data_IF_929058705126
#
_entry.id   IF_929058705126
#
_cell.length_a   1.000
_cell.length_b   1.000
_cell.length_c   1.000
_cell.angle_alpha   90.00
_cell.angle_beta   90.00
_cell.angle_gamma   90.00
#
_symmetry.space_group_name_H-M   'P 1'
#
loop_
_entity.id
_entity.type
_entity.pdbx_description
1 polymer ?
#
# COMPACT_ATOMS: atom_id res chain seq x y z
N UNK A 1 13.10 0.85 19.10
CA UNK A 1 12.89 1.60 17.37
C UNK A 1 13.75 0.74 16.52
N UNK A 2 12.12 0.81 15.42
CA UNK A 2 12.57 -0.13 14.31
C UNK A 2 13.53 0.83 13.30
N UNK A 3 14.60 0.37 12.47
CA UNK A 3 15.27 0.86 11.36
C UNK A 3 14.86 0.07 10.35
N UNK A 4 13.81 0.87 9.27
CA UNK A 4 13.57 0.01 8.24
C UNK A 4 14.45 0.51 6.55
N UNK A 5 14.51 0.20 6.13
CA UNK A 5 14.86 0.59 4.60
C UNK A 5 13.53 1.76 4.09
N UNK A 6 14.33 3.17 3.72
CA UNK A 6 13.40 3.60 3.38
C UNK A 6 12.77 3.46 2.42
N UNK A 7 11.19 3.19 2.45
CA UNK A 7 10.13 2.88 1.17
C UNK A 7 10.45 3.48 -0.35
N UNK A 8 10.12 2.84 -1.33
CA UNK A 8 9.87 3.86 -2.35
C UNK A 8 8.90 3.43 -3.10
N UNK A 9 8.49 4.25 -4.26
CA UNK A 9 7.38 4.77 -5.29
C UNK A 9 6.74 3.55 -5.53
N UNK A 10 5.84 2.71 -5.38
CA UNK A 10 5.54 1.25 -5.71
C UNK A 10 5.22 0.21 -5.17
N UNK A 11 6.15 0.51 -3.83
CA UNK A 11 6.38 -0.62 -3.30
C UNK A 11 4.85 -0.67 -2.17
N UNK A 12 4.39 -2.39 -2.19
CA UNK A 12 3.59 -2.56 -0.77
C UNK A 12 3.70 -2.98 0.63
N UNK A 13 3.34 -1.94 0.96
CA UNK A 13 3.24 -2.17 2.53
C UNK A 13 2.17 -2.71 3.36
N UNK A 14 2.72 -2.96 4.58
CA UNK A 14 1.84 -3.59 5.52
C UNK A 14 1.58 -2.66 6.46
N UNK A 15 0.08 -1.83 6.26
CA UNK A 15 -0.15 -0.48 7.10
C UNK A 15 -1.43 -0.96 7.80
N UNK A 16 -1.66 0.10 9.33
CA UNK A 16 -2.62 0.40 9.82
C UNK A 16 -2.88 1.67 9.60
N UNK A 17 -4.14 1.68 8.65
CA UNK A 17 -4.49 2.28 8.23
C UNK A 17 -5.16 3.31 9.66
N UNK A 18 -5.01 4.54 10.02
CA UNK A 18 -5.52 5.20 11.17
C UNK A 18 -7.07 5.12 11.07
N UNK A 19 -8.14 4.93 11.95
CA UNK A 19 -9.88 5.07 11.53
C UNK A 19 -10.06 5.85 13.25
N UNK A 20 -11.50 5.88 13.35
CA UNK A 20 -12.01 6.16 14.35
C UNK A 20 -12.52 5.22 15.38
N UNK A 21 -12.14 4.28 15.07
CA UNK A 21 -12.97 3.93 15.42
C UNK A 21 -11.78 2.77 16.73
N UNK A 22 -10.47 2.39 16.41
CA UNK A 22 -9.52 1.83 16.38
C UNK A 22 -8.67 2.43 17.28
N UNK A 23 -7.68 2.06 18.29
CA UNK A 23 -6.60 2.38 18.12
C UNK A 23 -5.19 2.31 17.25
N UNK A 24 -5.59 1.16 17.01
CA UNK A 24 -4.52 0.54 15.70
C UNK A 24 -5.37 -0.28 15.25
N UNK A 25 -5.69 0.07 13.92
CA UNK A 25 -6.61 -1.19 13.27
C UNK A 25 -5.97 -2.48 12.67
N UNK A 26 -6.88 -3.13 12.44
CA UNK A 26 -6.27 -4.71 11.14
C UNK A 26 -4.94 -3.81 10.69
N UNK A 27 -4.14 -4.45 9.73
CA UNK A 27 -3.21 -3.99 8.97
C UNK A 27 -3.90 -4.34 7.31
N UNK A 28 -3.34 -3.70 6.62
CA UNK A 28 -3.45 -4.00 5.55
C UNK A 28 -2.88 -3.63 4.33
N UNK A 29 -2.52 -3.79 3.08
CA UNK A 29 -1.68 -3.58 1.93
C UNK A 29 -1.80 -2.38 1.67
N UNK A 30 -0.97 -1.41 1.63
CA UNK A 30 -1.01 -0.23 1.35
C UNK A 30 -0.10 0.28 -0.34
N UNK A 31 -0.39 1.14 -0.76
CA UNK A 31 0.95 1.37 -1.84
C UNK A 31 1.57 2.53 -1.98
N UNK A 32 2.37 2.86 -1.54
CA UNK A 32 3.38 3.36 -1.34
C UNK A 32 3.51 4.41 -2.76
N UNK A 33 2.97 5.70 -2.78
CA UNK A 33 2.87 6.83 -4.01
C UNK A 33 3.77 7.59 -4.11
N UNK A 34 4.56 8.53 -2.56
CA UNK A 34 6.02 8.57 -2.90
C UNK A 34 6.38 9.14 -1.59
N UNK A 35 7.16 9.37 -1.16
CA UNK A 35 7.91 9.37 0.11
C UNK A 35 8.61 11.16 0.23
N UNK A 36 8.74 11.70 1.26
CA UNK A 36 9.44 12.77 1.42
C UNK A 36 10.06 12.48 2.65
N UNK A 37 11.39 13.55 3.45
CA UNK A 37 11.91 13.74 4.09
C UNK A 37 11.53 14.77 5.18
N UNK A 38 11.73 15.37 6.39
CA UNK A 38 11.13 16.63 6.82
C UNK A 38 12.11 17.09 7.27
N UNK A 39 12.63 18.22 8.07
CA UNK A 39 13.72 19.01 8.80
C UNK A 39 14.29 18.05 9.53
N UNK A 40 13.20 17.13 9.93
CA UNK A 40 14.43 16.71 11.29
C UNK A 40 15.08 15.15 10.61
N UNK A 41 15.04 14.94 9.83
CA UNK A 41 15.14 13.52 8.88
C UNK A 41 13.88 12.34 8.98
N UNK A 42 12.89 12.87 9.39
CA UNK A 42 11.59 12.07 9.32
C UNK A 42 11.06 11.51 8.65
N UNK A 43 11.03 10.24 8.03
CA UNK A 43 10.68 10.05 6.90
C UNK A 43 8.96 9.70 7.03
N UNK A 44 8.30 10.25 5.77
CA UNK A 44 6.96 10.79 5.46
C UNK A 44 7.29 9.59 4.43
N UNK A 45 5.35 8.98 4.34
CA UNK A 45 5.24 8.05 2.94
C UNK A 45 3.24 8.38 2.84
N UNK A 46 3.39 8.89 1.83
CA UNK A 46 1.77 8.57 1.14
C UNK A 46 1.75 7.59 0.67
N UNK A 47 0.45 7.00 1.16
CA UNK A 47 0.24 5.87 0.88
C UNK A 47 -1.28 5.44 0.68
N UNK A 48 -1.63 4.71 -0.36
CA UNK A 48 -2.87 4.54 -0.57
C UNK A 48 -3.84 3.57 -0.08
N UNK A 49 -4.94 3.55 0.68
CA UNK A 49 -5.38 1.62 1.34
C UNK A 49 -5.81 1.40 0.26
N UNK A 50 -5.18 -0.15 0.87
CA UNK A 50 -5.59 -1.41 -0.34
C UNK A 50 -6.43 -2.11 1.37
N UNK A 51 -7.47 -2.77 0.16
CA UNK A 51 -8.49 -3.81 0.88
C UNK A 51 -9.06 -5.02 0.01
N UNK A 52 -9.58 -6.18 0.29
CA UNK A 52 -9.88 -7.51 -0.14
C UNK A 52 -11.13 -7.49 -0.11
N UNK A 53 -11.99 -6.36 0.99
CA UNK A 53 -13.06 -6.48 0.66
C UNK A 53 -13.67 -5.74 -0.90
N UNK A 54 -14.62 -6.37 -1.51
CA UNK A 54 -15.56 -5.68 -2.95
C UNK A 54 -14.63 -5.63 -4.00
N UNK A 55 -13.64 -7.05 -3.61
CA UNK A 55 -12.62 -6.55 -4.93
C UNK A 55 -13.36 -6.89 -6.52
N UNK A 56 -14.40 -7.11 -5.93
CA UNK A 56 -15.49 -7.87 -8.24
C UNK A 56 -15.94 -5.91 -8.00
N UNK A 57 -15.59 -5.28 -7.70
CA UNK A 57 -17.05 -3.93 -7.51
C UNK A 57 -15.56 -2.66 -7.95
N UNK A 58 -15.39 -1.93 -9.02
CA UNK A 58 -14.78 -1.01 -8.92
C UNK A 58 -15.17 0.54 -8.61
N UNK A 59 -15.05 1.12 -8.12
CA UNK A 59 -15.09 2.43 -8.53
C UNK A 59 -14.17 3.52 -8.97
N UNK A 60 -15.19 4.93 -8.78
CA UNK A 60 -13.58 5.36 -9.82
C UNK A 60 -12.45 5.99 -9.08
N UNK A 61 -11.32 5.54 -9.56
CA UNK A 61 -10.35 5.75 -8.73
C UNK A 61 -10.09 4.94 -7.92
N UNK A 62 -10.10 3.43 -8.24
CA UNK A 62 -9.84 2.41 -7.66
C UNK A 62 -9.13 1.40 -8.75
N UNK A 63 -8.11 0.42 -8.48
CA UNK A 63 -7.88 -0.31 -9.55
C UNK A 63 -7.29 -1.76 -8.33
N UNK A 64 -7.77 -3.10 -9.09
CA UNK A 64 -7.22 -4.16 -8.30
C UNK A 64 -6.17 -5.16 -9.26
N UNK A 65 -5.82 -5.81 -8.01
CA UNK A 65 -4.61 -7.06 -8.81
C UNK A 65 -5.34 -8.29 -7.97
N UNK A 66 -5.74 -8.93 -9.02
CA UNK A 66 -6.17 -10.28 -8.40
C UNK A 66 -5.59 -11.56 -9.11
N UNK A 67 -5.70 -12.28 -8.42
CA UNK A 67 -4.15 -13.96 -8.63
C UNK A 67 -5.09 -14.39 -9.67
N UNK A 68 -6.21 -14.10 -10.48
CA UNK A 68 -6.58 -15.04 -11.69
C UNK A 68 -6.73 -13.71 -12.68
N UNK A 69 -6.77 -12.66 -12.54
CA UNK A 69 -6.44 -11.64 -13.64
C UNK A 69 -4.91 -11.23 -13.93
N UNK A 70 -4.10 -11.26 -12.92
CA UNK A 70 -3.32 -10.78 -12.43
C UNK A 70 -2.39 -11.67 -11.84
N UNK A 71 -1.78 -12.88 -12.08
CA UNK A 71 -1.42 -13.48 -11.81
C UNK A 71 0.19 -13.55 -11.18
N UNK A 72 1.05 -12.66 -12.33
CA UNK A 72 2.12 -12.19 -11.99
C UNK A 72 2.38 -10.88 -10.77
N UNK A 73 1.72 -10.54 -11.12
CA UNK A 73 1.41 -9.14 -10.48
C UNK A 73 1.46 -9.22 -9.26
N UNK A 74 0.01 -10.54 -8.85
CA UNK A 74 -0.32 -10.80 -7.51
C UNK A 74 0.58 -11.16 -6.70
N UNK A 75 1.85 -11.88 -7.15
CA UNK A 75 2.74 -12.41 -6.68
C UNK A 75 3.74 -11.32 -6.42
N UNK A 76 4.19 -10.38 -7.39
CA UNK A 76 4.75 -9.40 -7.40
C UNK A 76 4.59 -8.45 -5.85
N UNK A 77 3.41 -8.24 -5.50
CA UNK A 77 3.03 -7.57 -4.80
C UNK A 77 2.76 -8.30 -3.18
N UNK A 78 3.21 -9.28 -3.54
CA UNK A 78 3.18 -10.03 -2.02
C UNK A 78 1.64 -10.11 -1.69
N UNK A 79 0.40 -10.22 -2.11
CA UNK A 79 -0.76 -10.66 -1.98
C UNK A 79 -1.00 -11.53 -1.37
N UNK A 80 -2.02 -11.68 -0.24
CA UNK A 80 -2.43 -13.28 0.06
C UNK A 80 -3.75 -13.08 -0.05
N UNK A 81 -4.39 -12.00 -0.85
CA UNK A 81 -5.74 -12.22 -1.29
C UNK A 81 -5.76 -11.37 -2.14
N UNK A 82 -6.93 -11.10 -3.03
CA UNK A 82 -7.37 -10.33 -4.28
C UNK A 82 -7.48 -8.74 -3.61
N UNK A 83 -7.07 -7.98 -3.99
CA UNK A 83 -6.97 -6.68 -3.12
C UNK A 83 -7.04 -5.82 -4.09
N UNK A 84 -7.95 -4.82 -3.90
CA UNK A 84 -8.06 -3.54 -4.62
C UNK A 84 -7.62 -2.13 -3.95
N UNK A 85 -6.89 -1.30 -4.56
CA UNK A 85 -6.58 0.28 -3.98
C UNK A 85 -7.01 1.34 -4.16
N UNK A 86 -7.65 2.30 -3.28
CA UNK A 86 -8.23 3.26 -3.33
C UNK A 86 -7.18 4.73 -3.48
N UNK A 87 -7.17 5.22 -5.02
CA UNK A 87 -6.56 6.37 -5.26
C UNK A 87 -6.72 7.29 -4.35
N UNK A 88 -8.33 7.19 -4.10
CA UNK A 88 -8.91 8.60 -3.22
C UNK A 88 -8.90 8.51 -1.81
N UNK A 89 -8.03 7.27 -1.42
CA UNK A 89 -8.08 7.04 0.21
C UNK A 89 -6.80 6.96 0.30
N UNK A 90 -5.98 8.16 0.04
CA UNK A 90 -4.51 8.27 0.22
C UNK A 90 -4.05 9.40 1.50
N UNK A 91 -3.23 8.78 2.20
CA UNK A 91 -2.87 9.53 3.51
C UNK A 91 -1.31 9.62 4.11
N UNK A 92 -0.95 10.85 3.74
CA UNK A 92 0.09 10.87 4.51
C UNK A 92 0.67 10.75 6.18
N UNK A 93 1.68 9.39 6.23
CA UNK A 93 1.34 9.28 7.38
C UNK A 93 3.87 9.12 8.08
N UNK A 94 4.28 8.75 9.17
CA UNK A 94 4.76 8.98 9.18
C UNK A 94 5.43 7.41 9.25
N UNK A 95 6.45 7.02 8.86
CA UNK A 95 7.14 5.60 8.69
C UNK A 95 7.65 5.06 9.43
N UNK A 96 7.17 5.01 10.74
CA UNK A 96 7.26 3.96 11.77
C UNK A 96 6.13 3.34 12.35
N UNK A 97 6.43 2.33 13.76
CA UNK A 97 5.53 1.71 14.21
C UNK A 97 4.60 1.52 14.45
N UNK A 98 4.59 3.30 14.55
CA UNK A 98 2.51 3.23 15.21
C UNK A 98 2.01 3.08 14.18
N UNK A 99 1.99 3.19 12.37
CA UNK A 99 1.30 2.61 11.48
C UNK A 99 1.48 1.93 10.52
N UNK A 100 2.85 1.39 10.98
CA UNK A 100 3.23 0.41 10.51
C UNK A 100 3.72 -1.02 11.01
N UNK A 101 3.63 -2.53 10.35
CA UNK A 101 4.17 -3.62 10.94
C UNK A 101 4.91 -4.44 10.33
N UNK A 102 5.45 -5.16 10.34
CA UNK A 102 6.00 -6.80 9.77
C UNK A 102 5.12 -7.70 9.54
N UNK A 103 5.00 -7.71 7.73
CA UNK A 103 3.94 -8.59 7.54
C UNK A 103 3.92 -9.86 8.12
N UNK A 104 3.09 -10.77 7.62
CA UNK A 104 3.05 -12.12 8.31
C UNK A 104 4.67 -13.22 7.56
N UNK A 105 5.59 -13.85 8.13
CA UNK A 105 6.38 -14.45 7.17
C UNK A 105 7.71 -13.49 6.34
N UNK A 106 7.47 -12.20 7.13
CA UNK A 106 8.56 -11.41 6.83
C UNK A 106 9.26 -11.66 5.26
N UNK A 107 8.14 -11.39 4.01
CA UNK A 107 8.48 -11.88 2.93
C UNK A 107 9.95 -10.86 2.37
N UNK A 108 10.34 -9.88 2.96
CA UNK A 108 11.48 -9.20 2.76
C UNK A 108 12.20 -8.73 3.81
N UNK A 109 11.96 -9.50 4.73
CA UNK A 109 12.87 -9.70 6.06
C UNK A 109 12.43 -8.49 7.25
N UNK A 110 12.97 -7.74 8.29
CA UNK A 110 12.09 -7.59 9.46
C UNK A 110 11.97 -5.91 9.05
N UNK A 111 10.87 -5.94 8.00
CA UNK A 111 10.52 -4.51 7.57
C UNK A 111 8.86 -4.94 6.67
N UNK A 112 8.35 -3.29 6.94
CA UNK A 112 6.78 -3.80 6.55
C UNK A 112 6.82 -3.73 5.11
N UNK A 113 7.60 -4.55 4.13
CA UNK A 113 7.05 -4.50 2.92
C UNK A 113 6.47 -5.95 2.54
N UNK A 114 6.03 -5.97 1.61
CA UNK A 114 4.95 -6.89 1.06
C UNK A 114 5.46 -7.13 -0.20
N UNK A 115 5.73 -6.35 -1.04
CA UNK A 115 6.23 -6.54 -2.38
C UNK A 115 6.38 -5.02 -3.40
N UNK A 116 6.12 -5.28 -4.22
CA UNK A 116 6.29 -4.04 -5.47
C UNK A 116 5.05 -4.18 -6.01
N UNK A 117 5.02 -3.21 -6.65
CA UNK A 117 3.64 -3.04 -7.95
C UNK A 117 4.40 -3.35 -9.23
N UNK A 118 4.07 -4.36 -9.70
CA UNK A 118 4.77 -4.88 -11.08
C UNK A 118 4.55 -3.68 -12.25
N UNK A 119 5.20 -4.00 -13.20
CA UNK A 119 5.33 -3.21 -14.15
C UNK A 119 3.74 -2.98 -14.85
N UNK A 120 3.46 -4.53 -15.36
CA UNK A 120 2.38 -4.55 -16.22
C UNK A 120 1.17 -3.52 -15.45
N UNK A 121 1.10 -3.12 -14.24
CA UNK A 121 0.04 -2.72 -13.50
C UNK A 121 -0.06 -0.91 -13.41
N UNK A 122 1.67 -0.17 -13.60
CA UNK A 122 1.70 1.20 -13.62
C UNK A 122 0.76 1.45 -14.34
N UNK A 123 0.38 1.13 -15.65
CA UNK A 123 -0.53 2.02 -16.32
C UNK A 123 -1.92 2.03 -15.66
N UNK A 124 -2.34 1.40 -15.36
CA UNK A 124 -3.82 1.09 -14.60
C UNK A 124 -3.67 2.15 -13.05
N UNK A 125 -2.90 1.81 -12.25
CA UNK A 125 -2.28 2.42 -10.89
C UNK A 125 -2.09 4.18 -11.82
N UNK A 126 -1.49 4.59 -12.60
CA UNK A 126 -1.67 5.90 -13.03
C UNK A 126 -3.08 6.53 -13.41
N UNK A 127 -3.87 5.57 -14.30
CA UNK A 127 -5.05 5.75 -14.64
C UNK A 127 -6.02 6.29 -13.19
N UNK A 128 -5.70 5.38 -12.39
CA UNK A 128 -6.40 5.48 -11.13
C UNK A 128 -6.62 7.02 -10.36
N UNK A 129 -4.93 6.51 -10.23
CA UNK A 129 -4.52 7.92 -9.64
C UNK A 129 -4.99 9.51 -10.45
N UNK A 130 -5.03 9.48 -11.61
CA UNK A 130 -5.37 10.49 -12.44
C UNK A 130 -6.88 10.83 -12.51
N UNK A 131 -7.45 9.25 -12.04
CA UNK A 131 -9.25 9.81 -12.00
C UNK A 131 -9.84 10.09 -10.91
N UNK A 132 -9.04 9.73 -9.74
CA UNK A 132 -9.05 9.95 -8.17
C UNK A 132 -8.90 11.85 -8.05
N UNK A 133 -8.38 12.13 -9.20
CA UNK A 133 -7.91 13.90 -8.89
C UNK A 133 -9.16 14.50 -10.09
N UNK A 134 -9.99 14.04 -10.46
CA UNK A 134 -10.46 14.70 -10.56
C UNK A 134 -12.17 15.22 -9.98
#
# INVERSE_FOLDING_TARGET
MHWWPEPTAGEIVWCHFPDNIHPKPKPRPGLIISTKEDDEGMIFVRVAYGTSQKTNRMYRGEFRITKSEHPAAFKSAGLSYDTKFDLRNVLDLPFNDTYFSVPPHAPHGQNPKLGTLHPSMVRIAAAAFSAASQ
#
